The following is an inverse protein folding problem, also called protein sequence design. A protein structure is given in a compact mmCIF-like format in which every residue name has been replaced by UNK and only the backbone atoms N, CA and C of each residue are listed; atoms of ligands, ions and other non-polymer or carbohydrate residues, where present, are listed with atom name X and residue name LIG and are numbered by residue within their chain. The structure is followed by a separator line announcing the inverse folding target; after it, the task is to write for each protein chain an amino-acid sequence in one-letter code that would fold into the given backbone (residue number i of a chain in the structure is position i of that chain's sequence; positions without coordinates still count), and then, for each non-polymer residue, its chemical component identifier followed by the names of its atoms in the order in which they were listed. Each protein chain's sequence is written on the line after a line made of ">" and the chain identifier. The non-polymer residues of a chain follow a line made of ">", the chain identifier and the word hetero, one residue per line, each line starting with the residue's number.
data_IF_031424515778
#
_entry.id   IF_031424515778
#
_cell.length_a   1.000
_cell.length_b   1.000
_cell.length_c   1.000
_cell.angle_alpha   90.00
_cell.angle_beta   90.00
_cell.angle_gamma   90.00
#
_symmetry.space_group_name_H-M   'P 1'
#
loop_
_entity.id
_entity.type
_entity.pdbx_description
1 polymer ?
#
# COMPACT_ATOMS: atom_id res chain seq x y z
N UNK A 1 23.60 2.87 15.45
CA UNK A 1 24.70 3.60 15.20
C UNK A 1 24.92 4.45 16.66
N UNK A 2 25.86 4.18 17.70
CA UNK A 2 26.00 5.14 18.45
C UNK A 2 26.83 6.55 17.71
N UNK A 3 26.56 7.59 17.30
CA UNK A 3 27.63 8.47 16.49
C UNK A 3 27.31 9.70 18.08
N UNK A 4 28.84 9.28 18.76
CA UNK A 4 29.02 10.52 20.06
C UNK A 4 28.77 12.21 19.13
N UNK A 5 28.16 12.45 19.71
CA UNK A 5 28.04 14.17 19.50
C UNK A 5 29.07 14.50 20.70
N UNK A 6 30.28 14.87 20.48
CA UNK A 6 30.98 14.87 21.63
C UNK A 6 30.96 16.31 22.13
N UNK A 7 30.81 16.70 23.15
CA UNK A 7 30.93 17.63 24.33
C UNK A 7 32.88 18.14 23.45
N UNK A 8 33.50 19.58 23.26
CA UNK A 8 34.74 19.72 22.56
C UNK A 8 34.63 21.17 22.44
N UNK A 9 34.06 22.22 23.01
CA UNK A 9 34.46 23.54 22.82
C UNK A 9 35.34 23.65 24.05
N UNK A 10 36.86 23.66 23.24
CA UNK A 10 37.93 24.08 24.11
C UNK A 10 37.54 25.86 25.07
N UNK A 11 37.50 25.88 26.01
CA UNK A 11 38.52 27.15 26.21
C UNK A 11 39.19 27.93 25.10
N UNK A 12 38.50 28.95 24.74
CA UNK A 12 39.14 30.21 24.15
C UNK A 12 39.66 30.97 25.11
N UNK A 13 40.83 31.02 25.47
CA UNK A 13 41.39 32.26 26.21
C UNK A 13 40.98 33.65 25.86
N UNK A 14 40.86 33.96 27.04
CA UNK A 14 40.98 35.81 27.09
C UNK A 14 42.15 36.60 26.91
N UNK A 15 42.36 36.72 25.71
CA UNK A 15 43.49 37.78 25.43
C UNK A 15 42.55 39.44 26.05
N UNK A 16 43.20 40.56 26.68
CA UNK A 16 42.62 41.62 27.32
C UNK A 16 42.72 42.54 25.76
N UNK A 17 42.10 43.82 26.38
CA UNK A 17 41.89 44.98 25.62
C UNK A 17 40.92 45.39 25.75
N UNK A 18 40.51 45.68 26.77
CA UNK A 18 40.20 47.48 26.68
C UNK A 18 39.43 48.49 25.50
N UNK A 19 38.29 48.85 26.02
CA UNK A 19 37.89 49.84 26.01
C UNK A 19 36.10 49.91 25.88
N UNK A 20 35.68 50.31 27.01
CA UNK A 20 34.67 51.12 27.11
C UNK A 20 34.45 52.15 26.15
N UNK A 21 34.07 51.34 24.65
CA UNK A 21 33.77 52.79 23.91
C UNK A 21 32.53 53.17 24.34
N UNK A 22 31.77 53.76 24.80
CA UNK A 22 30.17 54.90 24.35
C UNK A 22 29.26 53.84 23.96
N UNK A 23 28.25 53.40 25.02
CA UNK A 23 27.07 53.54 24.82
C UNK A 23 26.66 54.58 24.45
N UNK A 24 26.93 55.00 23.34
CA UNK A 24 25.99 56.04 22.43
C UNK A 24 24.47 55.05 22.88
N UNK A 25 23.50 56.24 23.31
CA UNK A 25 22.10 56.03 23.35
C UNK A 25 21.15 55.54 22.47
N UNK A 26 21.81 56.22 20.83
CA UNK A 26 21.57 55.76 20.16
C UNK A 26 22.19 53.80 19.25
N UNK A 27 22.78 53.84 19.93
CA UNK A 27 23.92 52.43 19.95
C UNK A 27 22.64 51.15 20.46
N UNK A 28 22.34 51.67 21.87
CA UNK A 28 21.32 51.23 22.47
C UNK A 28 19.98 50.66 21.89
N UNK A 29 19.34 51.64 21.58
CA UNK A 29 18.05 51.71 20.59
C UNK A 29 18.03 51.43 19.16
N UNK A 30 18.88 50.82 18.23
CA UNK A 30 19.48 50.67 17.48
C UNK A 30 19.61 48.45 18.05
N UNK A 31 19.92 48.53 18.78
CA UNK A 31 19.81 46.79 19.38
C UNK A 31 19.11 46.34 20.11
N UNK A 32 18.17 47.78 20.77
CA UNK A 32 16.66 47.18 20.84
C UNK A 32 15.56 47.13 19.86
N UNK A 33 15.56 48.15 18.87
CA UNK A 33 15.00 47.95 17.58
C UNK A 33 15.44 46.38 16.74
N UNK A 34 16.75 46.22 16.79
CA UNK A 34 16.71 44.55 15.91
C UNK A 34 15.98 43.97 17.14
N UNK A 35 16.42 43.66 18.37
CA UNK A 35 15.63 42.56 19.18
C UNK A 35 14.59 42.44 18.86
N UNK A 36 13.64 43.51 19.01
CA UNK A 36 12.37 43.41 18.94
C UNK A 36 12.29 42.82 17.03
N UNK A 37 12.39 43.11 16.57
CA UNK A 37 12.10 43.18 14.79
C UNK A 37 12.38 40.96 15.11
N UNK A 38 13.36 40.61 15.66
CA UNK A 38 13.75 39.48 15.97
C UNK A 38 12.84 38.33 16.51
N UNK A 39 12.07 39.40 17.92
CA UNK A 39 11.22 38.88 18.80
C UNK A 39 9.94 38.67 17.75
N UNK A 40 9.80 39.82 16.70
CA UNK A 40 8.29 39.54 15.65
C UNK A 40 8.43 38.14 15.21
N UNK A 41 9.51 38.05 14.66
CA UNK A 41 9.27 37.42 13.41
C UNK A 41 9.61 36.00 13.97
N UNK A 42 10.20 35.58 15.23
CA UNK A 42 10.48 34.48 15.97
C UNK A 42 8.38 33.87 16.25
N UNK A 43 7.74 34.85 17.10
CA UNK A 43 6.37 35.10 17.03
C UNK A 43 5.70 34.67 15.58
N UNK A 44 5.70 35.46 14.84
CA UNK A 44 5.03 34.70 13.27
C UNK A 44 5.12 33.34 13.11
N UNK A 45 6.89 33.10 12.82
CA UNK A 45 7.06 31.89 12.95
C UNK A 45 6.60 30.70 13.77
N UNK A 46 6.26 30.71 14.81
CA UNK A 46 5.23 30.24 16.23
C UNK A 46 3.80 30.26 15.46
N UNK A 47 3.23 31.42 15.36
CA UNK A 47 1.81 30.94 15.20
C UNK A 47 1.59 30.63 13.35
N UNK A 48 2.81 30.38 12.68
CA UNK A 48 2.40 29.87 11.53
C UNK A 48 2.07 28.24 11.54
N UNK A 49 3.44 27.61 12.45
CA UNK A 49 3.34 26.51 12.98
C UNK A 49 1.93 25.79 13.89
N UNK A 50 1.50 26.58 14.23
CA UNK A 50 0.57 26.61 15.09
C UNK A 50 -0.70 26.49 13.98
N UNK A 51 -0.50 27.39 13.03
CA UNK A 51 -2.14 26.86 12.33
C UNK A 51 -1.79 25.54 10.93
N UNK A 52 -0.44 25.62 10.46
CA UNK A 52 -0.35 24.33 9.77
C UNK A 52 -0.36 22.45 10.24
N UNK A 53 -0.34 22.86 12.08
CA UNK A 53 -0.37 21.77 13.01
C UNK A 53 -2.11 21.79 12.74
N UNK A 54 -2.78 23.01 12.69
CA UNK A 54 -4.41 22.41 12.81
C UNK A 54 -4.70 22.35 11.78
N UNK A 55 -4.42 22.34 10.59
CA UNK A 55 -4.93 22.03 9.31
C UNK A 55 -4.71 20.25 9.17
N UNK A 56 -3.56 19.79 9.47
CA UNK A 56 -3.11 18.18 9.73
C UNK A 56 -4.05 17.76 10.69
N UNK A 57 -4.41 17.99 11.65
CA UNK A 57 -5.49 17.74 12.50
C UNK A 57 -7.00 17.34 11.82
N UNK A 58 -7.94 16.51 11.82
CA UNK A 58 -8.82 15.91 12.07
C UNK A 58 -9.74 16.63 12.08
N UNK A 59 -10.97 17.44 11.60
CA UNK A 59 -11.86 18.46 11.75
C UNK A 59 -12.87 17.39 13.37
N UNK A 60 -12.72 16.77 13.20
CA UNK A 60 -13.57 15.89 14.13
C UNK A 60 -12.65 16.15 15.71
N UNK A 61 -11.96 16.28 16.00
CA UNK A 61 -11.08 16.99 17.06
C UNK A 61 -11.64 18.21 17.24
N UNK A 62 -11.91 19.10 16.63
CA UNK A 62 -12.27 21.05 16.91
C UNK A 62 -13.66 20.89 17.87
N UNK A 63 -13.40 21.54 18.47
CA UNK A 63 -14.91 21.91 19.21
C UNK A 63 -15.76 22.64 18.09
N UNK A 64 -16.88 22.01 17.97
CA UNK A 64 -17.69 23.17 17.19
C UNK A 64 -18.10 24.66 17.37
N UNK A 65 -17.38 25.46 16.96
CA UNK A 65 -17.81 26.98 16.50
C UNK A 65 -16.95 28.11 17.92
N UNK A 66 -15.68 27.25 18.85
CA UNK A 66 -14.62 27.97 19.54
C UNK A 66 -13.33 28.11 18.90
N UNK A 67 -13.02 28.88 19.30
CA UNK A 67 -11.68 29.87 18.32
C UNK A 67 -10.63 28.49 19.38
N UNK A 68 -9.93 27.25 18.80
CA UNK A 68 -9.27 26.99 19.42
C UNK A 68 -8.07 27.02 19.70
N UNK A 69 -7.54 27.09 21.50
CA UNK A 69 -6.56 27.77 21.85
C UNK A 69 -5.19 26.98 21.21
N UNK A 70 -4.12 28.00 21.06
CA UNK A 70 -2.77 27.02 21.20
C UNK A 70 -2.45 25.60 21.79
N UNK A 71 -2.73 25.71 23.19
CA UNK A 71 -3.05 24.13 23.87
C UNK A 71 -3.97 23.30 23.76
N UNK A 72 -5.28 23.60 23.13
CA UNK A 72 -5.99 22.67 22.32
C UNK A 72 -5.07 22.10 21.19
N UNK A 73 -4.95 22.87 20.35
CA UNK A 73 -3.72 22.09 18.83
C UNK A 73 -2.92 21.03 19.58
N UNK A 74 -2.16 21.80 20.70
CA UNK A 74 -1.12 20.40 20.87
C UNK A 74 -1.97 19.40 21.57
N UNK A 75 -2.90 19.43 22.31
CA UNK A 75 -3.64 18.22 23.59
C UNK A 75 -4.13 17.41 21.81
N UNK A 76 -4.84 18.00 21.22
CA UNK A 76 -5.36 17.26 19.91
C UNK A 76 -4.08 16.84 18.77
N UNK A 77 -3.71 17.41 19.03
CA UNK A 77 -2.49 17.07 17.84
C UNK A 77 -1.48 15.53 18.41
N UNK A 78 -1.56 15.60 20.07
CA UNK A 78 -1.02 14.52 20.96
C UNK A 78 -1.70 13.68 20.49
N UNK A 79 -3.18 13.50 20.88
CA UNK A 79 -4.18 12.88 20.69
C UNK A 79 -4.13 11.97 19.32
N UNK A 80 -4.26 12.68 18.33
CA UNK A 80 -4.33 12.54 16.93
C UNK A 80 -3.31 11.66 16.30
N UNK A 81 -1.94 11.68 17.11
CA UNK A 81 -0.58 11.13 17.11
C UNK A 81 -0.91 9.20 17.84
N UNK A 82 -1.38 9.62 18.72
CA UNK A 82 -1.56 8.56 19.27
C UNK A 82 -2.92 7.72 18.72
N UNK A 83 -3.72 8.07 18.04
CA UNK A 83 -4.87 7.84 17.06
C UNK A 83 -3.83 7.01 15.83
N UNK A 84 -3.26 7.85 15.18
CA UNK A 84 -2.84 7.04 14.38
C UNK A 84 -1.85 5.73 14.22
N UNK A 85 -1.07 6.09 15.76
CA UNK A 85 -0.04 4.89 16.22
C UNK A 85 -1.02 3.99 16.24
N UNK A 86 -2.07 3.92 16.44
CA UNK A 86 -3.40 2.52 17.24
C UNK A 86 -3.88 2.33 15.81
N UNK A 87 -4.07 3.02 14.79
CA UNK A 87 -4.52 2.76 13.32
C UNK A 87 -3.49 1.98 12.86
N UNK A 88 -2.56 2.50 12.40
CA UNK A 88 -0.93 1.84 12.14
C UNK A 88 -1.11 -0.13 12.59
N UNK A 89 -1.29 0.05 14.19
CA UNK A 89 -1.03 -1.11 14.48
C UNK A 89 -2.10 -1.52 14.53
N UNK A 90 -3.38 -1.67 14.02
CA UNK A 90 -4.55 -2.26 13.43
C UNK A 90 -3.85 -3.16 12.31
N UNK A 91 -3.84 -1.88 11.16
CA UNK A 91 -3.71 -2.05 9.89
C UNK A 91 -2.80 -3.19 9.67
N UNK A 92 -1.19 -3.27 10.39
CA UNK A 92 -0.69 -4.13 10.63
C UNK A 92 -0.87 -5.61 10.62
N UNK A 93 -1.69 -5.12 12.02
CA UNK A 93 -2.47 -6.79 12.25
C UNK A 93 -3.08 -7.26 11.14
N UNK A 94 -4.15 -6.08 10.57
CA UNK A 94 -5.28 -6.63 9.37
C UNK A 94 -4.89 -7.10 8.18
N UNK A 95 -3.26 -6.66 7.93
CA UNK A 95 -2.54 -7.31 6.75
C UNK A 95 -1.76 -8.34 6.95
N UNK A 96 -1.40 -8.57 8.33
CA UNK A 96 -1.07 -10.02 8.75
C UNK A 96 -2.08 -10.92 8.29
N UNK A 97 -2.77 -11.09 8.92
CA UNK A 97 -3.77 -11.78 9.10
C UNK A 97 -4.60 -11.83 7.01
N UNK A 98 -4.54 -11.04 7.00
CA UNK A 98 -5.26 -11.22 5.18
C UNK A 98 -4.33 -11.95 4.65
N UNK A 99 -2.61 -11.77 5.28
CA UNK A 99 -1.46 -12.36 4.47
C UNK A 99 -1.67 -13.79 4.94
N UNK A 100 -1.68 -14.49 5.85
CA UNK A 100 -1.74 -15.53 6.34
C UNK A 100 -2.89 -16.69 5.76
N UNK A 101 -4.61 -15.64 5.52
CA UNK A 101 -5.52 -16.19 4.87
C UNK A 101 -5.12 -16.82 3.19
N UNK A 102 -4.70 -15.73 2.97
CA UNK A 102 -4.19 -15.91 1.43
C UNK A 102 -3.10 -17.16 1.29
N UNK A 103 -2.12 -16.89 2.05
CA UNK A 103 -0.79 -18.11 1.91
C UNK A 103 -1.67 -19.49 2.56
N UNK A 104 -2.87 -19.69 3.30
CA UNK A 104 -3.66 -20.48 3.74
C UNK A 104 -4.52 -21.18 2.55
N UNK A 105 -5.10 -20.34 2.24
CA UNK A 105 -6.08 -20.67 0.53
C UNK A 105 -5.15 -20.93 -0.98
N UNK A 106 -4.24 -20.77 -0.74
CA UNK A 106 -3.37 -20.37 -2.14
C UNK A 106 -2.57 -22.15 -1.33
N UNK A 107 -2.72 -22.66 -0.05
CA UNK A 107 -2.04 -24.15 -0.30
C UNK A 107 -3.45 -25.10 -0.08
N UNK A 108 -4.41 -24.52 0.07
CA UNK A 108 -6.03 -25.42 -0.04
C UNK A 108 -5.88 -25.64 -1.82
N UNK A 109 -6.16 -24.96 -2.33
CA UNK A 109 -5.93 -24.49 -4.17
C UNK A 109 -4.67 -25.49 -4.67
N UNK A 110 -3.67 -25.68 -4.04
CA UNK A 110 -2.68 -26.15 -4.46
C UNK A 110 -2.63 -28.15 -4.20
N UNK A 111 -3.50 -28.47 -3.27
CA UNK A 111 -3.76 -29.35 -2.43
C UNK A 111 -5.08 -30.06 -3.44
N UNK A 112 -5.80 -29.32 -3.72
CA UNK A 112 -6.86 -29.65 -4.65
C UNK A 112 -6.49 -29.84 -5.72
N UNK A 113 -5.41 -29.26 -6.53
CA UNK A 113 -4.87 -29.26 -7.94
C UNK A 113 -3.71 -30.46 -7.83
N UNK A 114 -3.55 -30.60 -7.13
CA UNK A 114 -2.52 -32.23 -6.65
C UNK A 114 -3.73 -33.08 -6.73
N UNK A 115 -4.77 -33.41 -5.89
CA UNK A 115 -5.57 -34.42 -5.83
C UNK A 115 -6.49 -34.29 -7.24
N UNK A 116 -6.56 -33.44 -8.34
CA UNK A 116 -7.55 -33.55 -9.10
C UNK A 116 -6.24 -34.25 -10.35
N UNK A 117 -4.82 -33.61 -10.09
CA UNK A 117 -3.91 -34.46 -11.49
C UNK A 117 -3.60 -35.86 -10.86
N UNK A 118 -3.48 -36.20 -9.24
CA UNK A 118 -3.49 -38.10 -9.29
C UNK A 118 -4.74 -38.77 -9.77
N UNK A 119 -5.54 -37.98 -9.41
CA UNK A 119 -6.99 -38.70 -10.01
C UNK A 119 -7.14 -39.04 -11.41
N UNK A 120 -6.60 -37.84 -12.52
CA UNK A 120 -6.39 -37.97 -13.73
C UNK A 120 -5.43 -38.80 -14.12
N UNK A 121 -4.23 -38.77 -13.05
CA UNK A 121 -2.94 -39.73 -14.04
C UNK A 121 -3.55 -41.30 -13.87
N UNK A 122 -4.46 -41.56 -12.26
CA UNK A 122 -4.92 -43.06 -12.51
C UNK A 122 -5.70 -43.16 -13.28
N UNK A 123 -6.76 -42.51 -14.06
CA UNK A 123 -7.78 -42.86 -14.72
C UNK A 123 -7.42 -42.27 -16.19
N UNK A 124 -6.23 -41.86 -17.19
CA UNK A 124 -5.96 -41.39 -18.30
C UNK A 124 -6.84 -41.49 -19.14
N UNK A 125 -7.00 -43.35 -19.24
CA UNK A 125 -7.91 -43.83 -20.59
C UNK A 125 -9.54 -44.01 -20.24
N UNK A 126 -10.11 -43.38 -19.08
CA UNK A 126 -11.71 -42.97 -18.70
C UNK A 126 -11.41 -42.02 -20.09
N UNK A 127 -12.57 -41.89 -20.15
CA UNK A 127 -13.76 -40.88 -21.12
C UNK A 127 -13.76 -39.57 -20.40
N UNK A 128 -14.05 -39.59 -19.02
CA UNK A 128 -14.14 -39.14 -18.20
C UNK A 128 -12.73 -37.66 -18.59
N UNK A 129 -11.75 -38.34 -18.28
CA UNK A 129 -10.47 -37.57 -17.91
C UNK A 129 -10.47 -37.02 -19.46
N UNK A 130 -10.64 -37.82 -20.99
CA UNK A 130 -10.23 -36.93 -22.42
C UNK A 130 -11.50 -35.97 -22.20
N UNK A 131 -12.73 -36.15 -21.98
CA UNK A 131 -12.99 -35.26 -22.08
C UNK A 131 -12.70 -34.02 -21.13
N UNK A 132 -12.58 -34.01 -19.47
CA UNK A 132 -12.31 -32.80 -19.27
C UNK A 132 -10.78 -32.13 -19.59
N UNK A 133 -9.98 -32.83 -20.42
CA UNK A 133 -8.43 -32.68 -20.84
C UNK A 133 -9.22 -31.79 -21.79
N UNK A 134 -10.29 -32.12 -22.78
CA UNK A 134 -10.89 -31.04 -24.09
C UNK A 134 -11.52 -29.98 -23.46
N UNK A 135 -12.48 -29.83 -22.51
CA UNK A 135 -12.76 -28.85 -21.70
C UNK A 135 -11.70 -27.86 -21.36
N UNK A 136 -10.97 -27.77 -20.67
CA UNK A 136 -9.87 -27.47 -20.08
C UNK A 136 -9.29 -26.65 -21.76
N UNK A 137 -8.57 -27.22 -22.69
CA UNK A 137 -8.31 -26.76 -23.70
C UNK A 137 -9.70 -25.53 -24.45
N UNK A 138 -10.51 -26.07 -24.56
CA UNK A 138 -11.34 -24.83 -24.71
C UNK A 138 -11.42 -23.77 -24.05
N UNK A 139 -11.60 -23.75 -22.54
CA UNK A 139 -11.67 -22.93 -21.53
C UNK A 139 -10.51 -22.18 -22.03
N UNK A 140 -9.14 -23.31 -21.98
CA UNK A 140 -8.18 -22.18 -22.21
C UNK A 140 -7.94 -20.99 -23.71
N UNK A 141 -8.10 -21.84 -23.73
CA UNK A 141 -8.52 -21.08 -26.02
C UNK A 141 -9.60 -19.81 -25.32
N UNK A 142 -11.17 -19.80 -24.47
CA UNK A 142 -11.60 -19.28 -24.62
C UNK A 142 -10.99 -17.83 -23.60
N UNK A 143 -10.26 -17.84 -22.21
CA UNK A 143 -9.55 -17.22 -21.84
C UNK A 143 -8.65 -16.41 -22.65
N UNK A 144 -8.29 -16.79 -23.51
CA UNK A 144 -7.05 -15.85 -24.52
C UNK A 144 -7.36 -15.18 -25.54
N UNK A 145 -8.74 -15.96 -26.29
CA UNK A 145 -9.49 -14.94 -27.33
C UNK A 145 -10.73 -14.55 -26.87
N UNK A 146 -11.46 -14.59 -25.66
CA UNK A 146 -12.48 -13.76 -25.52
C UNK A 146 -12.31 -12.19 -24.64
N UNK A 147 -12.48 -11.26 -24.65
CA UNK A 147 -12.46 -10.63 -24.34
C UNK A 147 -13.59 -9.98 -23.43
N UNK A 148 -13.74 -9.80 -22.16
CA UNK A 148 -14.74 -9.45 -21.15
C UNK A 148 -14.67 -8.00 -20.71
N UNK A 149 -13.97 -7.06 -21.12
CA UNK A 149 -13.43 -5.74 -20.93
C UNK A 149 -15.14 -4.71 -21.16
N UNK A 150 -15.97 -4.90 -22.24
CA UNK A 150 -17.08 -4.48 -22.45
C UNK A 150 -17.65 -5.51 -23.11
N UNK A 151 -19.23 -5.16 -23.13
CA UNK A 151 -20.03 -5.83 -23.88
C UNK A 151 -20.16 -5.92 -25.43
N UNK A 152 -19.04 -4.88 -25.84
CA UNK A 152 -18.97 -4.64 -27.47
C UNK A 152 -17.95 -5.67 -27.77
N UNK A 153 -17.19 -5.56 -26.81
CA UNK A 153 -15.73 -6.18 -26.87
C UNK A 153 -16.42 -7.91 -26.78
N UNK A 154 -17.12 -8.32 -25.99
CA UNK A 154 -17.50 -9.40 -25.73
C UNK A 154 -17.96 -10.18 -27.32
N UNK A 155 -19.28 -9.50 -27.31
CA UNK A 155 -19.55 -9.78 -29.06
C UNK A 155 -18.88 -10.19 -29.83
N UNK A 156 -17.75 -9.39 -30.27
CA UNK A 156 -16.87 -8.77 -31.66
C UNK A 156 -15.71 -10.16 -31.19
N UNK A 157 -15.56 -10.62 -29.96
CA UNK A 157 -14.75 -11.64 -29.63
C UNK A 157 -15.07 -13.13 -29.70
N UNK A 158 -16.49 -13.43 -28.70
CA UNK A 158 -17.00 -14.51 -28.43
C UNK A 158 -17.63 -15.26 -29.89
N UNK A 159 -18.21 -14.65 -30.40
CA UNK A 159 -18.79 -15.44 -31.95
C UNK A 159 -18.00 -15.45 -32.45
N UNK A 160 -16.56 -15.06 -32.89
CA UNK A 160 -15.62 -15.77 -33.76
C UNK A 160 -14.74 -17.27 -32.75
N UNK A 161 -14.66 -17.39 -31.99
CA UNK A 161 -13.97 -17.98 -31.08
C UNK A 161 -15.12 -19.08 -30.92
N UNK A 162 -16.91 -19.12 -30.94
CA UNK A 162 -17.21 -19.83 -30.97
C UNK A 162 -17.42 -20.86 -32.39
N UNK A 163 -17.19 -20.14 -33.48
CA UNK A 163 -17.38 -20.53 -34.68
C UNK A 163 -15.97 -21.52 -34.69
N UNK A 164 -14.71 -21.07 -34.10
CA UNK A 164 -13.59 -21.71 -34.34
C UNK A 164 -13.38 -23.02 -33.18
N UNK A 165 -14.28 -22.67 -32.42
CA UNK A 165 -14.74 -24.21 -31.81
C UNK A 165 -14.72 -25.34 -32.70
N UNK A 166 -14.05 -25.84 -33.44
CA UNK A 166 -14.11 -27.18 -33.74
C UNK A 166 -14.31 -28.46 -32.52
N UNK A 167 -15.60 -28.74 -32.87
CA UNK A 167 -16.26 -30.01 -31.65
C UNK A 167 -16.13 -31.19 -32.05
N UNK A 168 -15.89 -30.98 -33.40
CA UNK A 168 -16.24 -32.55 -34.35
C UNK A 168 -14.82 -32.54 -34.22
N UNK A 169 -13.69 -32.69 -35.17
CA UNK A 169 -12.55 -32.85 -34.63
C UNK A 169 -11.78 -33.10 -33.63
N UNK A 170 -12.16 -32.49 -32.42
CA UNK A 170 -12.13 -32.79 -31.05
C UNK A 170 -12.83 -34.09 -30.24
N UNK A 171 -14.44 -34.14 -30.88
CA UNK A 171 -14.84 -35.44 -30.17
C UNK A 171 -14.45 -36.44 -30.98
N UNK A 172 -14.37 -36.52 -31.80
CA UNK A 172 -13.88 -37.85 -33.01
C UNK A 172 -12.25 -38.52 -32.26
N UNK A 173 -11.53 -37.42 -32.34
CA UNK A 173 -10.31 -37.76 -31.43
C UNK A 173 -10.37 -38.49 -29.90
N UNK A 174 -11.39 -37.84 -29.40
CA UNK A 174 -12.07 -38.40 -27.88
C UNK A 174 -12.57 -39.87 -28.37
N UNK A 175 -13.45 -39.88 -29.01
CA UNK A 175 -13.67 -41.58 -29.49
C UNK A 175 -13.02 -42.23 -30.16
N UNK A 176 -12.26 -41.68 -30.82
CA UNK A 176 -10.96 -42.47 -31.63
C UNK A 176 -10.16 -43.28 -30.48
N UNK A 177 -9.77 -42.35 -29.47
CA UNK A 177 -8.66 -42.56 -28.20
C UNK A 177 -9.23 -43.71 -27.20
N UNK A 178 -10.58 -43.38 -27.07
CA UNK A 178 -11.33 -44.49 -26.37
C UNK A 178 -11.91 -46.43 -26.51
N UNK A 179 -11.81 -45.88 -28.24
CA UNK A 179 -12.29 -47.16 -28.70
C UNK A 179 -10.76 -47.79 -28.64
N UNK A 180 -9.91 -47.03 -29.38
CA UNK A 180 -8.41 -47.47 -28.97
C UNK A 180 -7.68 -48.31 -27.57
N UNK A 181 -8.33 -47.56 -26.58
CA UNK A 181 -8.21 -47.93 -25.30
C UNK A 181 -8.93 -49.67 -25.27
N UNK A 182 -10.38 -49.16 -25.29
CA UNK A 182 -10.83 -50.58 -25.36
C UNK A 182 -10.04 -51.67 -25.86
N UNK A 183 -9.77 -51.74 -26.79
CA UNK A 183 -9.71 -53.12 -28.04
C UNK A 183 -7.91 -53.04 -27.41
N UNK A 184 -7.50 -52.52 -26.98
CA UNK A 184 -5.46 -52.63 -26.46
C UNK A 184 -6.20 -53.91 -25.16
N UNK A 185 -6.84 -54.35 -24.77
CA UNK A 185 -7.13 -55.63 -23.99
C UNK A 185 -7.80 -56.64 -25.04
#
# INVERSE_FOLDING_TARGET
>A
LEGKFMSSISSLEAPGGSRDSKNSPDSTDRKKATHLRCERQRREAINIGYQELKELIPPSFSPVGCKTTNAAILFQAADYLNQLKKEEENLNETISQLTAQVSALELIAKQYENMAVNSCVSNRSSIQCQMQTFLDSCFASFRRQVNVSSLQSVIETLLPWVEILDYDVSLLKISRDTLNAVYKY
#
